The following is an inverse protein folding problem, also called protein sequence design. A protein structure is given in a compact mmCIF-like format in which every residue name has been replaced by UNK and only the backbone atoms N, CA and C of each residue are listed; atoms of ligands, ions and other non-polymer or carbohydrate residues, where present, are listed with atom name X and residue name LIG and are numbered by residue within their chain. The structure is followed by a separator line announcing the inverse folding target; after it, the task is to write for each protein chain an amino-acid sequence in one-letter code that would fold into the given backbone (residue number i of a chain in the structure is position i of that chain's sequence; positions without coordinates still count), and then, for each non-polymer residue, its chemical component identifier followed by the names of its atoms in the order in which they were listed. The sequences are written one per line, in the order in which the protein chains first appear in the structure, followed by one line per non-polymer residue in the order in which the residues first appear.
data_IF_919909883512
#
_entry.id   IF_919909883512
#
_cell.length_a   1.000
_cell.length_b   1.000
_cell.length_c   1.000
_cell.angle_alpha   90.00
_cell.angle_beta   90.00
_cell.angle_gamma   90.00
#
_symmetry.space_group_name_H-M   'P 1'
#
loop_
_entity.id
_entity.type
_entity.pdbx_description
1 polymer ?
#
# COMPACT_ATOMS: atom_id res chain seq x y z
N UNK A 1 3.43 8.67 18.11
CA UNK A 1 2.11 8.34 17.98
C UNK A 1 2.28 7.39 16.60
N UNK A 2 0.98 6.20 16.72
CA UNK A 2 1.12 5.47 15.51
C UNK A 2 0.33 6.13 14.22
N UNK A 3 0.69 5.87 12.78
CA UNK A 3 -1.02 6.36 12.01
C UNK A 3 -1.56 5.33 11.61
N UNK A 4 -2.86 5.77 11.88
CA UNK A 4 -3.74 4.72 11.53
C UNK A 4 -4.70 5.41 10.99
N UNK A 5 -5.81 4.87 9.89
CA UNK A 5 -6.43 4.51 9.01
C UNK A 5 -7.97 3.78 9.27
N UNK A 6 -9.19 4.33 9.74
CA UNK A 6 -10.50 3.61 10.00
C UNK A 6 -11.37 3.79 8.86
N UNK A 7 -11.91 3.11 7.95
CA UNK A 7 -12.51 3.36 6.96
C UNK A 7 -13.79 1.93 7.04
N UNK A 8 -14.48 1.83 6.47
CA UNK A 8 -15.39 0.92 6.41
C UNK A 8 -15.93 0.18 4.77
N UNK A 9 -14.49 -0.13 3.94
CA UNK A 9 -14.69 -0.31 2.99
C UNK A 9 -15.73 -1.30 2.30
N UNK A 10 -15.72 -2.40 2.84
CA UNK A 10 -16.58 -3.61 2.81
C UNK A 10 -17.90 -3.35 2.16
N UNK A 11 -18.33 -2.15 3.02
CA UNK A 11 -19.96 -1.97 2.97
C UNK A 11 -20.18 -0.43 2.30
N UNK A 12 -19.06 0.84 1.99
CA UNK A 12 -18.90 1.57 1.78
C UNK A 12 -18.07 1.21 0.04
N UNK A 13 -18.83 0.61 -0.88
CA UNK A 13 -18.08 -0.19 -1.99
C UNK A 13 -17.34 0.60 -2.77
N UNK A 14 -17.68 2.25 -2.70
CA UNK A 14 -17.38 2.61 -4.22
C UNK A 14 -16.63 4.20 -2.83
N UNK A 15 -17.17 5.10 -2.10
CA UNK A 15 -16.11 6.10 -1.40
C UNK A 15 -14.80 5.88 -0.87
N UNK A 16 -14.95 4.46 0.07
CA UNK A 16 -13.76 4.28 1.04
C UNK A 16 -12.82 3.74 0.44
N UNK A 17 -12.79 2.59 -0.80
CA UNK A 17 -11.72 2.23 -1.13
C UNK A 17 -10.99 3.34 -1.93
N UNK A 18 -11.93 4.18 -2.49
CA UNK A 18 -10.82 5.52 -3.35
C UNK A 18 -10.29 6.24 -2.34
N UNK A 19 -10.87 6.58 -1.09
CA UNK A 19 -10.35 7.42 0.04
C UNK A 19 -9.27 6.42 0.36
N UNK A 20 -9.42 5.15 0.79
CA UNK A 20 -8.07 4.43 0.83
C UNK A 20 -7.17 4.31 -0.03
N UNK A 21 -7.59 4.85 -1.59
CA UNK A 21 -6.30 4.07 -2.57
C UNK A 21 -5.32 5.83 -2.31
N UNK A 22 -6.36 6.60 -2.27
CA UNK A 22 -5.92 8.08 -1.78
C UNK A 22 -4.72 8.40 -0.61
N UNK A 23 -4.95 7.65 0.53
CA UNK A 23 -4.11 7.85 1.58
C UNK A 23 -2.73 6.88 1.25
N UNK A 24 -3.20 5.45 0.39
CA UNK A 24 -1.77 5.06 -0.20
C UNK A 24 -0.84 5.44 -1.19
N UNK A 25 -1.96 5.95 -1.79
CA UNK A 25 -0.78 6.81 -3.26
C UNK A 25 -0.14 7.99 -2.24
N UNK A 26 -0.51 8.72 -1.46
CA UNK A 26 0.45 9.81 -0.66
C UNK A 26 0.65 9.56 0.44
N UNK A 27 0.84 8.14 1.31
CA UNK A 27 2.01 7.47 2.05
C UNK A 27 3.12 7.29 1.46
N UNK A 28 3.23 6.47 0.06
CA UNK A 28 3.59 6.04 -0.55
C UNK A 28 4.18 7.00 -2.11
N UNK A 29 3.72 8.09 -1.72
CA UNK A 29 4.01 8.88 -2.66
C UNK A 29 5.70 8.98 -3.70
N UNK A 30 6.71 8.55 -3.37
CA UNK A 30 7.91 8.79 -3.99
C UNK A 30 7.86 7.73 -4.53
N UNK A 31 7.08 6.42 -4.02
CA UNK A 31 7.49 4.68 -4.72
C UNK A 31 6.89 5.18 -5.99
N UNK A 32 5.33 5.96 -5.68
CA UNK A 32 4.51 5.63 -7.26
C UNK A 32 5.04 7.18 -8.01
N UNK A 33 5.82 7.82 -7.78
CA UNK A 33 6.54 8.62 -8.29
C UNK A 33 7.36 8.37 -9.07
N UNK A 34 8.47 7.02 -8.57
CA UNK A 34 9.56 6.87 -9.21
C UNK A 34 9.30 5.46 -10.17
N UNK A 35 7.91 4.63 -9.36
CA UNK A 35 7.42 3.22 -10.30
C UNK A 35 6.08 3.73 -10.86
N UNK A 36 6.05 4.79 -11.22
CA UNK A 36 4.77 5.47 -12.16
C UNK A 36 4.52 4.01 -13.48
N UNK A 37 5.57 4.40 -14.60
CA UNK A 37 5.33 3.47 -15.68
C UNK A 37 4.97 2.33 -15.64
N UNK A 38 5.92 1.29 -14.76
CA UNK A 38 6.32 0.01 -14.47
C UNK A 38 4.60 -0.09 -13.26
N UNK A 39 3.92 0.70 -12.50
CA UNK A 39 2.67 -0.19 -11.79
C UNK A 39 1.59 0.56 -12.58
N UNK A 40 1.63 1.28 -13.70
CA UNK A 40 0.71 1.09 -14.57
C UNK A 40 0.75 0.33 -15.60
N UNK A 41 1.65 -0.27 -16.06
CA UNK A 41 1.93 -1.43 -16.91
C UNK A 41 1.13 -2.92 -15.93
N UNK A 42 1.79 -3.12 -14.86
CA UNK A 42 1.20 -4.08 -13.68
C UNK A 42 -0.35 -3.82 -13.89
N UNK A 43 -0.67 -2.48 -14.12
CA UNK A 43 -2.02 -2.14 -13.42
C UNK A 43 -2.26 -2.93 -11.63
N UNK A 44 -1.29 -1.56 -11.53
CA UNK A 44 -1.49 -1.62 -9.43
C UNK A 44 -2.70 -0.86 -9.39
N UNK A 45 -3.48 -1.33 -8.86
CA UNK A 45 -4.80 -0.81 -8.12
C UNK A 45 -4.65 -0.46 -6.41
N UNK A 46 -3.98 0.59 -6.23
CA UNK A 46 -3.83 1.39 -5.12
C UNK A 46 -5.49 1.45 -3.79
N UNK A 47 -6.85 0.64 -5.16
CA UNK A 47 -7.68 0.77 -3.90
C UNK A 47 -7.87 -0.21 -3.30
N UNK A 48 -7.14 -1.47 -4.05
CA UNK A 48 -6.60 -2.36 -3.15
C UNK A 48 -5.78 -2.27 -1.69
N UNK A 49 -5.23 -1.62 -1.82
CA UNK A 49 -3.80 -1.28 -0.82
C UNK A 49 -2.88 -1.67 -1.57
N UNK A 50 -1.69 -1.52 -0.08
CA UNK A 50 -0.42 -1.95 -0.68
C UNK A 50 0.17 -3.68 -0.74
N UNK A 51 -1.11 -4.64 -0.46
CA UNK A 51 -1.00 -6.21 -1.17
C UNK A 51 -1.64 -6.10 -2.71
N UNK A 52 -2.12 -5.49 -3.44
CA UNK A 52 -1.97 -5.49 -4.51
C UNK A 52 -1.32 -5.04 -5.27
N UNK A 53 -0.31 -3.85 -4.70
CA UNK A 53 1.36 -3.33 -5.05
C UNK A 53 2.47 -5.27 -4.90
N UNK A 54 2.35 -5.80 -4.19
CA UNK A 54 3.13 -6.70 -3.75
C UNK A 54 2.67 -7.98 -4.41
N UNK A 55 1.23 -8.10 -4.49
CA UNK A 55 0.94 -9.32 -5.72
C UNK A 55 1.02 -9.02 -7.12
N UNK A 56 1.50 -7.63 -7.45
CA UNK A 56 1.57 -7.21 -8.91
C UNK A 56 3.22 -7.58 -9.42
N UNK A 57 3.81 -6.92 -8.49
CA UNK A 57 5.41 -6.79 -8.54
C UNK A 57 6.04 -8.48 -8.32
N UNK A 58 5.69 -9.27 -7.72
CA UNK A 58 5.60 -10.36 -8.22
C UNK A 58 6.18 -11.29 -9.28
N UNK A 59 5.14 -10.86 -10.63
CA UNK A 59 5.80 -11.10 -11.88
C UNK A 59 7.01 -10.44 -12.50
N UNK A 60 7.41 -9.45 -11.73
CA UNK A 60 8.71 -9.04 -12.09
C UNK A 60 9.72 -9.59 -12.29
N UNK A 61 11.02 -8.99 -13.01
CA UNK A 61 12.47 -10.15 -12.25
C UNK A 61 13.13 -9.47 -11.05
N UNK A 62 14.04 -10.10 -10.36
CA UNK A 62 13.76 -10.19 -8.79
C UNK A 62 14.61 -8.85 -8.37
N UNK A 63 15.50 -9.02 -9.28
CA UNK A 63 16.41 -7.21 -9.18
C UNK A 63 15.58 -6.06 -9.30
N UNK A 64 14.03 -6.18 -9.82
CA UNK A 64 13.43 -5.02 -10.17
C UNK A 64 12.27 -4.88 -8.93
N UNK A 65 11.96 -6.33 -8.43
CA UNK A 65 10.89 -6.44 -7.56
C UNK A 65 11.65 -5.92 -5.98
N UNK A 66 12.91 -6.51 -5.89
CA UNK A 66 14.07 -5.80 -4.53
C UNK A 66 14.18 -4.70 -4.29
N UNK A 67 14.11 -3.68 -5.87
CA UNK A 67 13.98 -2.26 -5.43
C UNK A 67 12.90 -1.63 -5.38
N UNK A 68 11.42 -2.19 -5.52
CA UNK A 68 10.28 -1.54 -5.27
C UNK A 68 10.58 -1.67 -3.59
N UNK A 69 10.88 -3.38 -3.59
CA UNK A 69 10.15 -3.52 -1.84
C UNK A 69 11.29 -2.50 -0.53
N UNK A 70 12.78 -2.17 -1.78
CA UNK A 70 13.45 -1.35 -1.06
C UNK A 70 12.76 -0.19 -0.35
N UNK A 71 12.63 0.45 -1.57
CA UNK A 71 12.17 1.68 -1.59
C UNK A 71 11.03 1.94 -0.95
N UNK A 72 9.62 1.04 -0.78
CA UNK A 72 8.77 0.72 0.32
C UNK A 72 9.20 0.77 1.42
N UNK A 73 9.79 -0.03 1.99
CA UNK A 73 10.79 0.02 3.36
C UNK A 73 11.70 1.30 3.69
N UNK A 74 11.68 1.57 2.72
CA UNK A 74 12.62 3.39 2.91
C UNK A 74 11.67 4.44 3.52
N UNK A 75 10.09 3.94 2.95
CA UNK A 75 9.00 4.87 3.26
C UNK A 75 9.06 4.96 4.59
N UNK A 76 8.51 3.55 5.04
CA UNK A 76 8.39 3.70 6.70
C UNK A 76 9.35 4.04 7.44
N UNK A 77 10.63 4.18 7.07
CA UNK A 77 11.88 4.64 8.28
C UNK A 77 11.26 6.28 7.90
N UNK A 78 10.76 6.66 6.65
CA UNK A 78 10.95 8.23 6.48
C UNK A 78 9.75 9.17 7.10
N UNK A 79 8.53 7.90 7.36
CA UNK A 79 7.31 8.27 7.96
C UNK A 79 6.62 7.99 9.01
N UNK A 80 5.41 8.61 9.72
CA UNK A 80 5.26 8.27 10.94
C UNK A 80 5.39 6.18 10.85
N UNK A 81 4.84 6.20 12.08
CA UNK A 81 5.46 4.48 12.26
C UNK A 81 3.60 4.27 12.23
N UNK A 82 3.57 3.33 11.52
CA UNK A 82 2.28 2.79 11.00
C UNK A 82 1.79 1.32 11.97
N UNK A 83 0.33 1.32 12.32
CA UNK A 83 -0.48 0.72 12.34
C UNK A 83 -0.16 -0.80 11.73
N UNK A 84 0.02 -1.84 12.59
CA UNK A 84 0.02 -3.17 12.03
C UNK A 84 -1.44 -3.94 12.29
N UNK A 85 -1.71 -4.75 11.07
CA UNK A 85 -3.03 -5.61 11.29
C UNK A 85 -1.71 -7.02 12.13
N UNK A 86 -0.93 -7.74 11.32
CA UNK A 86 -0.40 -8.65 11.80
C UNK A 86 1.28 -8.43 11.51
N UNK A 87 1.90 -7.96 13.09
CA UNK A 87 3.39 -7.41 13.36
C UNK A 87 4.25 -8.45 12.36
N UNK A 88 3.74 -9.77 12.81
CA UNK A 88 4.79 -10.98 12.72
C UNK A 88 5.34 -11.39 10.90
N UNK A 89 3.84 -10.91 10.27
CA UNK A 89 4.15 -11.26 9.09
C UNK A 89 3.91 -9.82 8.20
N UNK A 90 4.01 -8.90 8.67
CA UNK A 90 4.13 -7.71 8.43
C UNK A 90 3.46 -6.77 7.56
N UNK A 91 2.24 -7.44 8.31
CA UNK A 91 0.77 -6.69 7.22
C UNK A 91 0.14 -5.09 8.39
N UNK A 92 0.14 -4.09 7.05
CA UNK A 92 -0.48 -3.31 8.41
C UNK A 92 -1.66 -2.62 7.52
N UNK A 93 -1.68 -1.42 8.45
CA UNK A 93 -3.10 -0.49 7.97
C UNK A 93 -3.47 -0.41 6.64
N UNK A 94 -2.22 -0.36 5.90
CA UNK A 94 -2.61 -0.18 4.36
C UNK A 94 -2.54 -1.41 3.56
N UNK A 95 -2.39 -2.32 3.80
CA UNK A 95 -2.35 -4.02 3.28
C UNK A 95 -3.11 -4.25 2.34
N UNK A 96 -4.38 -3.67 3.07
CA UNK A 96 -5.66 -4.12 1.93
C UNK A 96 -7.16 -3.51 3.40
N UNK A 97 -8.22 -2.73 2.31
CA UNK A 97 -9.06 -1.85 3.10
C UNK A 97 -9.77 -2.22 3.58
N UNK A 98 -9.86 -4.11 4.12
CA UNK A 98 -11.17 -4.26 4.64
C UNK A 98 -10.54 -4.49 6.19
N UNK A 99 -9.10 -4.75 6.59
CA UNK A 99 -8.53 -5.04 7.40
C UNK A 99 -9.15 -4.66 8.87
N UNK A 100 -8.70 -3.58 8.59
CA UNK A 100 -9.61 -2.10 9.83
C UNK A 100 -10.48 -1.95 9.34
N UNK A 101 -11.51 -2.20 10.24
CA UNK A 101 -12.57 -1.55 9.95
C UNK A 101 -13.73 -0.61 11.11
N UNK A 102 -13.87 0.37 10.77
CA UNK A 102 -14.53 1.56 11.71
C UNK A 102 -15.73 0.99 12.69
#
# INVERSE_FOLDING_TARGET
VLFSLHLKATMMKVSDPIMFGHCVKVYFKDVFAKYKDTFAKLGVDPNNGLGDVYKKIAALPAAEKEAIEADILATYEQRGPMAMVDSDRGITNLHVPSDIII
#
